data_IF_399122701117
#
_entry.id   IF_399122701117
#
_cell.length_a   1.000
_cell.length_b   1.000
_cell.length_c   1.000
_cell.angle_alpha   90.00
_cell.angle_beta   90.00
_cell.angle_gamma   90.00
#
_symmetry.space_group_name_H-M   'P 1'
#
loop_
_entity.id
_entity.type
_entity.pdbx_description
1 polymer ?
#
# COMPACT_ATOMS: atom_id res chain seq x y z
N UNK A 1 11.42 -6.69 -10.77
CA UNK A 1 10.19 -6.30 -11.98
C UNK A 1 8.75 -6.00 -11.48
N UNK A 2 7.88 -7.54 -11.08
CA UNK A 2 7.22 -8.06 -10.89
C UNK A 2 6.80 -7.06 -9.22
N UNK A 3 7.61 -7.51 -8.36
CA UNK A 3 7.42 -6.26 -7.16
C UNK A 3 7.09 -4.99 -7.34
N UNK A 4 8.26 -4.44 -8.16
CA UNK A 4 7.83 -2.98 -8.16
C UNK A 4 6.65 -2.45 -8.83
N UNK A 5 6.34 -3.44 -9.97
CA UNK A 5 5.32 -2.85 -10.63
C UNK A 5 3.82 -3.36 -9.62
N UNK A 6 4.10 -4.19 -8.84
CA UNK A 6 2.90 -4.74 -8.07
C UNK A 6 2.88 -3.60 -7.07
N UNK A 7 3.83 -2.75 -6.13
CA UNK A 7 3.69 -1.34 -5.87
C UNK A 7 3.22 -0.21 -6.53
N UNK A 8 3.49 -0.15 -7.28
CA UNK A 8 3.23 1.05 -7.98
C UNK A 8 2.14 0.97 -8.19
N UNK A 9 1.07 0.08 -8.26
CA UNK A 9 -0.31 -0.58 -8.92
C UNK A 9 -0.73 -0.84 -7.48
N UNK A 10 -0.27 -0.75 -6.37
CA UNK A 10 -1.29 -0.68 -4.98
C UNK A 10 -0.94 0.79 -4.73
N UNK A 11 -0.16 1.73 -4.94
CA UNK A 11 -0.42 2.93 -4.63
C UNK A 11 -1.35 3.52 -5.73
N UNK A 12 -1.31 3.25 -6.97
CA UNK A 12 -2.57 4.11 -7.90
C UNK A 12 -3.99 3.38 -7.38
N UNK A 13 -3.79 2.01 -6.72
CA UNK A 13 -5.41 1.19 -6.60
C UNK A 13 -5.51 2.10 -5.51
N UNK A 14 -4.40 2.66 -4.54
CA UNK A 14 -4.85 3.36 -3.35
C UNK A 14 -5.90 4.64 -3.18
N UNK A 15 -4.62 5.04 -4.16
CA UNK A 15 -4.79 6.94 -4.73
C UNK A 15 -6.07 7.20 -5.42
N UNK A 16 -7.01 6.18 -6.05
CA UNK A 16 -8.08 5.85 -7.35
C UNK A 16 -9.43 5.52 -5.92
N UNK A 17 -8.95 4.80 -4.78
CA UNK A 17 -9.84 4.58 -3.91
C UNK A 17 -10.35 5.40 -2.84
N UNK A 18 -8.85 6.27 -2.47
CA UNK A 18 -8.95 7.73 -2.00
C UNK A 18 -9.90 8.87 -2.25
N UNK A 19 -9.32 9.33 -3.65
CA UNK A 19 -9.60 10.63 -4.27
C UNK A 19 -10.93 10.63 -4.87
N UNK A 20 -11.89 9.42 -5.63
CA UNK A 20 -12.67 9.44 -6.17
C UNK A 20 -14.11 9.67 -5.35
N UNK A 21 -15.20 9.73 -5.46
CA UNK A 21 -16.40 10.28 -5.09
C UNK A 21 -17.27 8.89 -5.22
N UNK A 22 -17.38 7.99 -4.33
CA UNK A 22 -18.22 6.34 -4.77
C UNK A 22 -19.81 6.92 -3.33
N UNK A 23 -20.52 7.57 -4.34
CA UNK A 23 -21.49 7.89 -3.67
C UNK A 23 -21.73 8.93 -2.47
N UNK A 24 -20.53 9.49 -1.72
CA UNK A 24 -19.93 10.21 -0.46
C UNK A 24 -19.01 10.76 -0.66
N UNK A 25 -18.57 11.85 0.14
CA UNK A 25 -16.92 12.71 -0.12
C UNK A 25 -16.08 11.56 -0.14
N UNK A 26 -15.00 12.35 -0.78
CA UNK A 26 -13.68 11.44 -1.01
C UNK A 26 -13.14 11.12 0.60
N UNK A 27 -12.38 10.22 0.70
CA UNK A 27 -11.40 9.37 2.17
C UNK A 27 -10.58 10.45 2.50
N UNK A 28 -10.27 11.94 1.38
CA UNK A 28 -9.35 12.73 1.86
C UNK A 28 -10.05 13.30 2.99
N UNK A 29 -11.35 13.96 2.16
CA UNK A 29 -12.31 15.12 2.65
C UNK A 29 -12.54 14.04 4.23
N UNK A 30 -12.96 12.81 4.01
CA UNK A 30 -13.70 12.05 5.50
C UNK A 30 -12.99 11.73 6.67
N UNK A 31 -11.76 11.46 6.36
CA UNK A 31 -10.55 10.78 7.06
C UNK A 31 -9.23 11.02 6.85
N UNK A 32 -8.74 12.40 6.47
CA UNK A 32 -7.96 12.97 5.91
C UNK A 32 -6.40 12.58 6.38
N UNK A 33 -6.13 12.20 8.18
CA UNK A 33 -5.14 12.02 8.51
C UNK A 33 -4.98 10.46 8.06
N UNK A 34 -6.00 10.01 7.72
CA UNK A 34 -5.86 7.95 7.71
C UNK A 34 -5.67 7.95 6.22
N UNK A 35 -5.72 9.09 5.27
CA UNK A 35 -5.70 8.96 3.97
C UNK A 35 -4.38 8.92 4.11
N UNK A 36 -3.47 9.96 4.70
CA UNK A 36 -2.18 10.42 4.30
C UNK A 36 -1.58 9.08 5.07
N UNK A 37 -1.88 8.65 6.31
CA UNK A 37 -1.00 7.45 6.93
C UNK A 37 -1.23 6.37 5.61
N UNK A 38 -2.14 6.27 4.89
CA UNK A 38 -2.04 5.51 3.93
C UNK A 38 -1.48 5.44 3.00
N UNK A 39 -1.46 6.31 2.10
CA UNK A 39 -0.64 7.06 1.36
C UNK A 39 0.87 7.07 1.19
N UNK A 40 1.39 7.37 2.42
CA UNK A 40 2.28 7.49 3.37
C UNK A 40 2.96 5.99 3.46
N UNK A 41 2.29 4.91 3.57
CA UNK A 41 2.64 3.64 4.15
C UNK A 41 2.62 3.24 2.72
N UNK A 42 2.16 2.75 1.65
CA UNK A 42 2.05 2.33 0.45
C UNK A 42 3.03 2.92 -0.33
N UNK A 43 3.21 3.95 -0.34
CA UNK A 43 4.94 5.11 -0.72
C UNK A 43 6.08 3.94 0.02
N UNK A 44 6.03 4.05 1.07
CA UNK A 44 7.17 2.93 2.27
C UNK A 44 7.34 1.68 1.69
N UNK A 45 6.22 0.46 1.08
CA UNK A 45 6.04 -0.54 0.62
C UNK A 45 7.11 -0.46 -0.68
N UNK A 46 7.06 0.81 -1.47
CA UNK A 46 8.18 0.78 -2.47
C UNK A 46 9.78 0.70 -2.10
N UNK A 47 10.19 0.99 -0.84
CA UNK A 47 11.25 0.55 -0.26
C UNK A 47 11.77 -0.48 -0.60
N UNK A 48 11.39 -1.33 -0.12
CA UNK A 48 11.32 -2.77 -0.88
C UNK A 48 11.97 -3.25 -2.16
N UNK A 49 11.20 -2.91 -3.14
CA UNK A 49 11.72 -3.01 -4.91
C UNK A 49 13.20 -1.94 -5.08
N UNK A 50 12.81 -0.85 -4.77
CA UNK A 50 13.24 0.31 -4.80
C UNK A 50 14.75 -0.05 -4.27
N UNK A 51 15.34 -0.75 -3.07
CA UNK A 51 15.72 -1.25 -2.50
C UNK A 51 17.01 -1.92 -3.22
N UNK A 52 16.46 -3.33 -3.72
CA UNK A 52 16.95 -4.22 -4.59
C UNK A 52 17.67 -3.73 -6.33
N UNK A 53 16.52 -2.80 -6.68
CA UNK A 53 17.25 -1.88 -7.69
C UNK A 53 18.30 -1.25 -7.78
N UNK A 54 18.61 -0.74 -6.75
CA UNK A 54 19.45 0.55 -6.65
C UNK A 54 20.53 -0.17 -5.80
N UNK A 55 20.82 -1.03 -4.99
CA UNK A 55 21.50 -2.04 -4.39
C UNK A 55 22.13 -0.59 -3.39
N UNK A 56 21.43 0.57 -3.06
CA UNK A 56 22.06 1.27 -2.29
C UNK A 56 21.59 0.82 -0.20
N UNK A 57 20.75 -0.50 -0.13
CA UNK A 57 20.47 -0.43 0.67
C UNK A 57 19.95 -2.04 0.99
N UNK A 58 20.78 -3.02 2.31
CA UNK A 58 21.02 -4.06 2.19
C UNK A 58 19.32 -4.93 1.66
N UNK A 59 19.16 -5.82 1.46
CA UNK A 59 17.88 -6.39 0.58
C UNK A 59 17.26 -6.60 1.83
N UNK A 60 17.55 -7.44 3.22
CA UNK A 60 16.75 -7.31 4.16
C UNK A 60 16.35 -5.91 5.26
N UNK A 61 17.17 -5.27 4.93
CA UNK A 61 16.32 -4.07 5.52
C UNK A 61 15.26 -3.02 4.56
N UNK A 62 15.94 -3.11 3.81
CA UNK A 62 15.08 -2.60 2.42
C UNK A 62 13.68 -3.38 2.62
N UNK A 63 13.50 -4.78 2.49
CA UNK A 63 12.40 -5.91 2.95
C UNK A 63 11.59 -5.31 4.43
N UNK A 64 12.21 -5.51 5.34
CA UNK A 64 11.44 -4.85 6.73
C UNK A 64 11.19 -3.43 6.34
N UNK A 65 11.61 -2.56 5.97
CA UNK A 65 11.01 -0.94 5.82
C UNK A 65 9.77 -0.78 4.65
N UNK A 66 9.86 -1.99 4.04
CA UNK A 66 8.31 -2.15 2.85
C UNK A 66 7.80 -2.75 3.64
N UNK A 67 8.18 -4.04 4.91
CA UNK A 67 7.58 -4.42 5.79
C UNK A 67 6.30 -3.46 6.69
N UNK A 68 7.08 -2.42 7.33
CA UNK A 68 6.48 -1.46 8.06
C UNK A 68 5.60 -0.66 7.48
N UNK A 69 5.92 -0.65 6.08
CA UNK A 69 4.69 0.78 4.99
C UNK A 69 3.55 -0.49 4.69
N UNK A 70 3.90 -1.52 4.45
CA UNK A 70 2.65 -2.55 4.63
C UNK A 70 1.72 -3.03 5.68
N UNK A 71 2.23 -2.92 6.87
CA UNK A 71 1.97 -3.00 8.36
C UNK A 71 0.96 -1.73 8.34
N UNK A 72 1.40 -0.77 8.15
CA UNK A 72 0.51 1.27 8.13
C UNK A 72 -0.58 1.06 7.15
N UNK A 73 -0.70 0.32 6.07
CA UNK A 73 -1.20 0.04 5.16
C UNK A 73 -2.67 -0.87 5.91
N UNK A 74 -2.84 -1.76 6.10
CA UNK A 74 -3.13 -3.04 6.54
C UNK A 74 -4.12 -2.53 7.92
N UNK A 75 -3.32 -1.34 8.89
CA UNK A 75 -3.77 -1.06 9.75
C UNK A 75 -4.95 0.21 9.32
N UNK A 76 -4.58 1.04 8.60
CA UNK A 76 -5.66 1.77 7.51
C UNK A 76 -6.76 1.09 7.56
N UNK A 77 -6.54 0.03 6.70
CA UNK A 77 -7.42 -1.00 5.74
C UNK A 77 -8.53 -1.72 7.08
N UNK A 78 -7.86 -1.83 8.27
CA UNK A 78 -8.68 -2.75 9.50
C UNK A 78 -9.26 -1.54 10.30
N UNK A 79 -9.13 -0.57 10.30
CA UNK A 79 -9.49 0.34 11.19
C UNK A 79 -10.92 1.38 10.09
N UNK A 80 -10.19 1.59 8.47
CA UNK A 80 -10.91 2.67 8.13
C UNK A 80 -11.79 1.92 6.69
N UNK A 81 -11.04 0.65 6.03
CA UNK A 81 -11.86 0.48 5.27
C UNK A 81 -12.64 -1.02 5.36
N UNK A 82 -12.71 -1.54 6.39
CA UNK A 82 -12.81 -2.83 6.42
C UNK A 82 -14.59 -2.56 7.04
N UNK A 83 -15.20 -1.54 7.41
CA UNK A 83 -16.89 -1.29 7.16
C UNK A 83 -17.54 -1.54 6.41
N UNK A 84 -16.61 -0.80 5.31
CA UNK A 84 -17.33 -0.30 3.66
C UNK A 84 -16.06 -1.48 2.78
N UNK A 85 -16.27 -2.91 3.44
CA UNK A 85 -14.71 -3.32 2.18
C UNK A 85 -16.57 -3.90 1.06
N UNK A 86 -17.13 -4.13 1.24
CA UNK A 86 -18.32 -4.99 0.22
C UNK A 86 -18.91 -3.28 -0.76
N UNK A 87 -18.17 -2.52 -0.15
CA UNK A 87 -18.32 -1.19 -1.43
C UNK A 87 -17.45 -1.51 -3.02
N UNK A 88 -17.79 -0.58 -3.63
CA UNK A 88 -16.96 -0.63 -5.06
C UNK A 88 -15.46 0.68 -4.30
N UNK A 89 -15.44 1.37 -3.48
CA UNK A 89 -14.75 2.19 -2.90
C UNK A 89 -13.64 0.71 -2.07
N UNK A 90 -14.20 0.24 -1.21
CA UNK A 90 -13.76 -1.34 -0.59
C UNK A 90 -13.11 -1.89 -1.40
N UNK A 91 -13.04 -2.48 -2.77
CA UNK A 91 -12.65 -3.06 -3.59
C UNK A 91 -11.32 -2.38 -3.74
N UNK A 92 -11.76 -1.30 -4.31
CA UNK A 92 -10.09 -0.58 -4.64
C UNK A 92 -8.74 -0.49 -3.10
N UNK A 93 -9.67 -0.34 -1.84
CA UNK A 93 -8.65 -0.16 -1.07
C UNK A 93 -8.14 -1.80 -0.76
N UNK A 94 -8.98 -2.87 -0.91
CA UNK A 94 -8.44 -4.24 -0.74
C UNK A 94 -7.28 -4.56 -1.84
N UNK A 95 -8.06 -4.55 -3.06
CA UNK A 95 -6.63 -4.59 -4.28
C UNK A 95 -5.60 -3.89 -3.72
N UNK A 96 -5.63 -2.54 -3.74
CA UNK A 96 -4.47 -2.03 -2.82
C UNK A 96 -3.96 -2.58 -1.91
N UNK A 97 -4.32 -2.97 -0.94
CA UNK A 97 -3.67 -4.00 -0.11
C UNK A 97 -2.95 -5.11 -0.57
N UNK A 98 -3.95 -5.97 -1.24
CA UNK A 98 -3.37 -7.28 -1.89
C UNK A 98 -2.04 -7.17 -3.02
N UNK A 99 -2.19 -6.52 -3.54
CA UNK A 99 -1.45 -5.99 -4.51
C UNK A 99 0.17 -5.16 -3.54
N UNK A 100 -0.02 -4.73 -2.69
CA UNK A 100 0.91 -4.15 -1.90
C UNK A 100 1.31 -5.60 -0.45
N UNK A 101 0.64 -6.28 -0.25
CA UNK A 101 1.47 -7.47 0.29
C UNK A 101 1.57 -8.62 -0.54
N UNK A 102 1.54 -8.83 -2.13
CA UNK A 102 2.16 -9.36 -3.32
C UNK A 102 3.82 -8.89 -3.74
N UNK A 103 3.23 -7.41 -3.67
CA UNK A 103 4.70 -6.42 -3.74
C UNK A 103 5.56 -7.24 -3.21
N UNK A 104 5.63 -6.84 -1.24
CA UNK A 104 6.36 -7.31 -0.31
C UNK A 104 6.74 -9.07 -0.89
N UNK A 105 5.85 -9.52 -0.86
CA UNK A 105 6.15 -11.30 -1.11
C UNK A 105 7.24 -11.61 -1.96
N UNK A 106 6.95 -11.07 -3.28
CA UNK A 106 7.85 -11.00 -4.29
C UNK A 106 8.89 -10.13 -4.23
N UNK A 107 9.33 -9.54 -3.05
CA UNK A 107 10.39 -8.73 -2.72
C UNK A 107 11.68 -9.13 -2.37
N UNK A 108 12.94 -9.27 -2.91
CA UNK A 108 14.26 -9.14 -2.73
C UNK A 108 14.27 -9.44 -0.98
N UNK A 109 15.32 -9.84 -0.71
CA UNK A 109 15.27 -9.89 0.95
C UNK A 109 13.97 -10.07 2.22
N UNK A 110 13.06 -11.37 1.66
CA UNK A 110 12.31 -12.08 2.51
C UNK A 110 13.05 -13.51 3.16
N UNK A 111 14.00 -13.65 2.38
CA UNK A 111 14.17 -15.25 2.66
C UNK A 111 15.62 -14.83 3.17
N UNK A 112 16.43 -13.78 3.04
CA UNK A 112 17.95 -13.67 3.36
C UNK A 112 17.93 -13.76 5.24
#
# INVERSE_FOLDING_TARGET
>A
MLSLGLAVLAVLLLELGLALDFESASLWELVPTWSALATVGALVVLVAPLGALTGRLPARTAWRTGAVGAAALATFWVLVALPIAPTDRGFWLTAALAAAAAALWSAPGRTE
#
